data_IF_409352421422
#
_entry.id   IF_409352421422
#
_cell.length_a   1.000
_cell.length_b   1.000
_cell.length_c   1.000
_cell.angle_alpha   90.00
_cell.angle_beta   90.00
_cell.angle_gamma   90.00
#
_symmetry.space_group_name_H-M   'P 1'
#
loop_
_entity.id
_entity.type
_entity.pdbx_description
1 polymer ?
2 polymer ?
3 non-polymer ?
4 non-polymer ?
5 non-polymer ?
6 non-polymer ?
7 non-polymer ?
8 water ?
#
# COMPACT_ATOMS: atom_id res chain seq x y z
N UNK A 1 -20.39 20.74 -12.52
CA UNK A 1 -19.44 19.61 -12.77
C UNK A 1 -19.82 18.39 -11.93
N UNK A 2 -19.18 17.25 -12.23
CA UNK A 2 -19.47 16.01 -11.52
C UNK A 2 -18.21 15.15 -11.35
N UNK A 3 -18.08 14.58 -10.16
CA UNK A 3 -16.84 13.94 -9.73
C UNK A 3 -16.51 12.65 -10.48
N UNK A 4 -17.52 12.01 -11.08
CA UNK A 4 -17.31 10.77 -11.84
C UNK A 4 -16.63 11.04 -13.20
N UNK A 5 -16.81 12.25 -13.72
CA UNK A 5 -16.17 12.64 -14.97
C UNK A 5 -14.93 13.51 -14.70
N UNK A 6 -13.77 13.05 -15.16
CA UNK A 6 -12.55 13.87 -15.14
C UNK A 6 -12.13 14.24 -13.70
N UNK A 7 -12.60 13.47 -12.74
CA UNK A 7 -12.41 13.77 -11.31
C UNK A 7 -13.01 15.12 -10.89
N UNK A 8 -14.05 15.54 -11.62
CA UNK A 8 -14.65 16.86 -11.39
C UNK A 8 -13.70 18.02 -11.60
N UNK A 9 -12.60 17.77 -12.31
CA UNK A 9 -11.51 18.74 -12.45
C UNK A 9 -10.59 18.86 -11.25
N UNK A 10 -10.92 18.19 -10.15
CA UNK A 10 -10.14 18.25 -8.91
C UNK A 10 -8.79 17.54 -9.06
N UNK A 11 -7.76 18.07 -8.42
CA UNK A 11 -6.45 17.42 -8.40
C UNK A 11 -6.50 16.16 -7.52
N UNK A 12 -7.24 16.25 -6.42
CA UNK A 12 -7.36 15.18 -5.46
C UNK A 12 -8.84 14.76 -5.28
N UNK A 13 -9.44 15.05 -4.13
CA UNK A 13 -10.74 14.48 -3.78
C UNK A 13 -11.87 15.43 -4.21
N UNK A 14 -13.06 14.87 -4.42
CA UNK A 14 -14.20 15.56 -5.05
C UNK A 14 -15.51 15.15 -4.39
N UNK A 15 -16.31 16.13 -3.97
CA UNK A 15 -17.66 15.89 -3.47
C UNK A 15 -18.72 16.57 -4.35
N UNK A 16 -19.73 15.80 -4.75
CA UNK A 16 -20.90 16.35 -5.45
C UNK A 16 -21.89 16.89 -4.42
N UNK A 17 -22.51 18.02 -4.74
CA UNK A 17 -23.43 18.70 -3.84
C UNK A 17 -24.79 18.93 -4.53
N UNK A 18 -25.82 19.12 -3.70
CA UNK A 18 -27.17 19.34 -4.21
C UNK A 18 -27.23 20.65 -5.02
N UNK A 19 -27.63 20.52 -6.29
CA UNK A 19 -27.55 21.61 -7.26
C UNK A 19 -26.45 21.27 -8.25
N UNK A 20 -26.07 22.24 -9.08
CA UNK A 20 -24.95 22.02 -10.01
C UNK A 20 -23.63 22.36 -9.29
N UNK A 21 -23.48 21.84 -8.07
CA UNK A 21 -22.37 22.21 -7.18
C UNK A 21 -21.38 21.06 -6.96
N UNK A 22 -20.11 21.43 -6.88
CA UNK A 22 -19.00 20.48 -6.65
C UNK A 22 -18.00 21.15 -5.71
N UNK A 23 -17.45 20.38 -4.76
CA UNK A 23 -16.37 20.86 -3.92
C UNK A 23 -15.19 19.91 -4.05
N UNK A 24 -14.02 20.47 -4.34
CA UNK A 24 -12.78 19.71 -4.30
C UNK A 24 -12.18 19.80 -2.92
N UNK A 25 -11.41 18.79 -2.56
CA UNK A 25 -10.73 18.76 -1.28
C UNK A 25 -9.34 18.20 -1.46
N UNK A 26 -8.52 18.40 -0.44
CA UNK A 26 -7.15 17.94 -0.43
C UNK A 26 -6.90 17.13 0.85
N UNK A 27 -5.98 16.18 0.73
CA UNK A 27 -5.54 15.33 1.83
C UNK A 27 -4.88 16.20 2.88
N UNK A 28 -4.82 15.66 4.08
CA UNK A 28 -4.06 16.28 5.15
C UNK A 28 -2.64 16.55 4.64
N UNK A 29 -2.08 17.70 5.03
CA UNK A 29 -0.77 18.13 4.58
C UNK A 29 -0.78 18.86 3.24
N UNK A 30 -1.98 19.19 2.76
CA UNK A 30 -2.20 19.98 1.57
C UNK A 30 -3.31 21.00 1.82
N UNK A 31 -3.30 22.08 1.06
CA UNK A 31 -4.38 23.08 1.05
C UNK A 31 -4.86 23.32 -0.37
N UNK A 32 -6.14 23.64 -0.51
CA UNK A 32 -6.78 23.87 -1.79
C UNK A 32 -6.47 25.31 -2.21
N UNK A 33 -6.05 25.48 -3.45
CA UNK A 33 -5.79 26.82 -3.99
C UNK A 33 -7.09 27.51 -4.42
N UNK A 34 -7.00 28.80 -4.70
CA UNK A 34 -8.16 29.64 -5.06
C UNK A 34 -8.86 29.23 -6.36
N UNK A 35 -8.17 28.46 -7.22
CA UNK A 35 -8.81 27.87 -8.39
C UNK A 35 -9.84 26.81 -8.00
N UNK A 36 -9.87 26.43 -6.71
CA UNK A 36 -10.88 25.49 -6.24
C UNK A 36 -10.62 24.04 -6.61
N UNK A 37 -9.49 23.76 -7.26
CA UNK A 37 -9.16 22.40 -7.73
C UNK A 37 -7.76 21.90 -7.34
N UNK A 38 -6.79 22.80 -7.23
CA UNK A 38 -5.38 22.43 -7.05
C UNK A 38 -5.05 22.26 -5.58
N UNK A 39 -4.14 21.35 -5.27
CA UNK A 39 -3.69 21.13 -3.90
C UNK A 39 -2.21 21.46 -3.84
N UNK A 40 -1.80 22.18 -2.80
CA UNK A 40 -0.39 22.50 -2.59
C UNK A 40 0.02 22.00 -1.20
N UNK A 41 1.21 21.39 -1.07
CA UNK A 41 1.70 20.94 0.24
C UNK A 41 1.81 22.07 1.27
N UNK A 42 1.48 21.74 2.51
CA UNK A 42 1.59 22.67 3.63
C UNK A 42 2.64 22.22 4.67
N UNK A 43 3.22 21.06 4.42
CA UNK A 43 4.23 20.47 5.30
C UNK A 43 5.41 20.05 4.46
N UNK A 44 6.50 19.68 5.14
CA UNK A 44 7.71 19.31 4.47
C UNK A 44 7.60 17.96 3.75
N UNK A 45 6.88 17.03 4.36
CA UNK A 45 6.81 15.67 3.84
C UNK A 45 5.37 15.20 3.68
N UNK A 46 4.67 15.79 2.71
CA UNK A 46 3.31 15.41 2.43
C UNK A 46 3.25 14.00 1.85
N UNK A 47 2.17 13.31 2.10
CA UNK A 47 1.99 11.97 1.55
C UNK A 47 2.06 11.92 0.03
N UNK A 48 2.62 10.83 -0.51
CA UNK A 48 2.57 10.57 -1.94
C UNK A 48 3.47 11.39 -2.83
N UNK A 49 4.40 12.14 -2.23
CA UNK A 49 5.44 12.86 -2.98
C UNK A 49 6.80 12.31 -2.58
N UNK A 50 7.72 12.29 -3.53
CA UNK A 50 9.06 11.69 -3.39
C UNK A 50 10.09 12.83 -3.28
N UNK A 51 10.51 13.17 -2.06
CA UNK A 51 11.41 14.30 -1.82
C UNK A 51 12.61 14.42 -2.77
N UNK A 52 13.31 13.32 -3.06
CA UNK A 52 14.51 13.45 -3.89
C UNK A 52 14.17 13.83 -5.32
N UNK A 53 12.98 13.43 -5.78
CA UNK A 53 12.52 13.82 -7.11
C UNK A 53 11.90 15.23 -7.13
N UNK A 54 11.20 15.61 -6.06
CA UNK A 54 10.66 16.96 -5.93
C UNK A 54 11.80 17.99 -5.89
N UNK A 55 12.86 17.67 -5.16
CA UNK A 55 14.07 18.49 -5.16
C UNK A 55 14.74 18.53 -6.54
N UNK A 56 14.74 17.38 -7.21
CA UNK A 56 15.35 17.24 -8.54
C UNK A 56 14.70 18.16 -9.59
N UNK A 57 13.40 18.43 -9.44
CA UNK A 57 12.69 19.35 -10.35
C UNK A 57 12.36 20.72 -9.74
N UNK A 58 12.77 20.95 -8.49
CA UNK A 58 12.59 22.25 -7.83
C UNK A 58 13.70 23.23 -8.23
N UNK B 1 10.14 -9.48 -6.31
CA UNK B 1 9.72 -8.90 -7.59
C UNK B 1 10.47 -9.56 -8.76
N UNK B 2 9.72 -10.06 -9.73
CA UNK B 2 10.27 -10.66 -10.97
C UNK B 2 10.19 -9.70 -12.16
N UNK B 3 11.32 -9.47 -12.83
CA UNK B 3 11.37 -8.67 -14.05
C UNK B 3 11.28 -7.16 -13.88
N UNK B 4 11.55 -6.67 -12.66
CA UNK B 4 11.53 -5.26 -12.35
C UNK B 4 12.94 -4.69 -12.34
N UNK B 5 13.16 -3.63 -11.58
CA UNK B 5 14.45 -3.00 -11.46
C UNK B 5 14.63 -2.55 -10.03
N UNK B 6 15.84 -2.16 -9.68
CA UNK B 6 16.10 -1.63 -8.37
C UNK B 6 15.32 -0.31 -8.24
N UNK B 7 14.60 -0.15 -7.14
CA UNK B 7 14.02 1.15 -6.83
C UNK B 7 15.15 2.04 -6.32
N UNK B 8 15.47 3.12 -7.06
CA UNK B 8 16.55 3.96 -6.57
C UNK B 8 16.30 4.40 -5.13
N UNK B 9 17.36 4.34 -4.31
CA UNK B 9 17.26 4.65 -2.88
C UNK B 9 16.52 5.97 -2.66
N UNK B 10 15.43 5.90 -1.90
CA UNK B 10 14.61 7.09 -1.63
C UNK B 10 13.40 7.27 -2.54
N UNK B 11 13.30 6.49 -3.62
CA UNK B 11 12.18 6.67 -4.56
C UNK B 11 10.99 5.77 -4.24
N UNK B 12 11.12 4.93 -3.23
CA UNK B 12 10.02 4.11 -2.73
C UNK B 12 9.90 4.34 -1.22
N UNK B 13 9.76 5.62 -0.79
CA UNK B 13 10.02 5.93 0.62
C UNK B 13 8.92 5.48 1.60
N UNK B 14 7.80 5.00 1.07
CA UNK B 14 6.70 4.46 1.85
C UNK B 14 6.80 2.95 2.06
N UNK B 15 7.79 2.32 1.42
CA UNK B 15 7.96 0.88 1.54
C UNK B 15 8.38 0.51 2.94
N UNK B 16 7.72 -0.51 3.48
CA UNK B 16 8.03 -1.04 4.81
C UNK B 16 8.56 -2.47 4.66
N UNK B 17 9.56 -2.83 5.48
CA UNK B 17 10.01 -4.21 5.61
C UNK B 17 9.57 -4.73 6.97
N UNK B 18 8.88 -5.86 6.96
CA UNK B 18 8.47 -6.47 8.22
C UNK B 18 9.38 -7.67 8.50
N UNK B 19 9.81 -7.76 9.75
CA UNK B 19 10.76 -8.76 10.22
C UNK B 19 10.19 -9.48 11.43
N UNK B 20 10.49 -10.78 11.54
CA UNK B 20 10.17 -11.56 12.72
C UNK B 20 11.44 -12.29 13.16
N UNK B 21 11.89 -12.03 14.38
CA UNK B 21 13.18 -12.50 14.87
C UNK B 21 14.29 -12.19 13.88
N UNK B 22 14.25 -10.99 13.28
CA UNK B 22 15.29 -10.54 12.35
C UNK B 22 15.20 -11.07 10.93
N UNK B 23 14.27 -12.00 10.70
CA UNK B 23 14.07 -12.62 9.41
C UNK B 23 12.98 -11.90 8.61
N UNK B 24 13.22 -11.76 7.31
CA UNK B 24 12.26 -11.18 6.36
C UNK B 24 10.94 -11.91 6.42
N UNK B 25 9.85 -11.18 6.68
CA UNK B 25 8.50 -11.74 6.73
C UNK B 25 7.65 -11.29 5.53
N UNK B 26 7.56 -9.98 5.36
CA UNK B 26 6.64 -9.41 4.40
C UNK B 26 6.99 -7.96 4.14
N UNK B 27 6.35 -7.40 3.14
CA UNK B 27 6.34 -5.96 2.94
C UNK B 27 5.14 -5.29 3.60
N UNK B 28 5.14 -3.96 3.50
CA UNK B 28 4.03 -3.13 3.95
C UNK B 28 4.09 -1.72 3.38
N UNK B 29 3.07 -0.91 3.71
CA UNK B 29 3.01 0.48 3.24
C UNK B 29 2.73 1.43 4.39
N UNK B 30 3.63 2.40 4.58
CA UNK B 30 3.44 3.45 5.54
C UNK B 30 2.36 4.41 5.01
N UNK B 31 1.34 4.71 5.81
CA UNK B 31 0.32 5.68 5.34
C UNK B 31 0.18 6.94 6.21
N UNK B 32 0.80 6.92 7.38
CA UNK B 32 1.14 8.14 8.11
C UNK B 32 2.24 7.76 9.09
N UNK B 33 2.54 8.58 10.09
CA UNK B 33 3.72 8.29 10.93
C UNK B 33 3.60 7.10 11.88
N UNK B 34 2.40 6.59 12.15
CA UNK B 34 2.27 5.45 13.06
C UNK B 34 1.55 4.24 12.44
N UNK B 35 0.98 4.38 11.25
CA UNK B 35 0.18 3.31 10.65
C UNK B 35 0.77 2.75 9.35
N UNK B 36 0.75 1.42 9.27
CA UNK B 36 1.26 0.63 8.15
C UNK B 36 0.16 -0.34 7.66
N UNK B 37 -0.01 -0.41 6.35
CA UNK B 37 -0.93 -1.37 5.75
C UNK B 37 -0.12 -2.56 5.18
N UNK B 38 -0.55 -3.77 5.49
CA UNK B 38 0.07 -5.00 4.98
C UNK B 38 -1.02 -6.01 4.64
N UNK B 39 -0.63 -7.28 4.48
CA UNK B 39 -1.56 -8.35 4.09
C UNK B 39 -1.83 -9.23 5.29
N UNK B 40 -3.10 -9.57 5.51
CA UNK B 40 -3.47 -10.41 6.65
C UNK B 40 -2.70 -11.73 6.67
N UNK B 41 -2.51 -12.35 5.50
CA UNK B 41 -1.88 -13.68 5.43
C UNK B 41 -0.43 -13.71 5.93
N UNK B 42 0.22 -12.54 6.03
CA UNK B 42 1.57 -12.42 6.56
C UNK B 42 1.66 -12.89 8.00
N UNK B 43 0.52 -12.87 8.71
CA UNK B 43 0.49 -13.15 10.13
C UNK B 43 -0.12 -14.50 10.50
N UNK B 44 -0.36 -15.36 9.51
CA UNK B 44 -1.02 -16.67 9.74
C UNK B 44 -0.23 -17.58 10.69
N UNK B 45 1.10 -17.49 10.67
CA UNK B 45 1.97 -18.41 11.41
C UNK B 45 2.75 -17.76 12.53
N UNK B 46 2.38 -16.55 12.91
CA UNK B 46 3.10 -15.85 13.97
C UNK B 46 2.83 -16.51 15.31
N UNK B 47 3.89 -16.78 16.05
CA UNK B 47 3.78 -17.44 17.33
C UNK B 47 3.93 -16.40 18.43
N UNK B 48 5.02 -15.64 18.40
CA UNK B 48 5.21 -14.54 19.35
C UNK B 48 4.99 -13.20 18.64
N UNK B 49 3.80 -12.64 18.84
CA UNK B 49 3.41 -11.36 18.22
C UNK B 49 4.30 -10.21 18.64
N UNK B 50 5.11 -10.41 19.67
CA UNK B 50 5.94 -9.35 20.23
C UNK B 50 7.35 -9.31 19.65
N UNK B 51 7.64 -10.22 18.73
CA UNK B 51 8.89 -10.22 17.96
C UNK B 51 8.78 -9.58 16.56
N UNK B 52 7.69 -8.86 16.31
CA UNK B 52 7.43 -8.25 15.00
C UNK B 52 8.01 -6.84 14.96
N UNK B 53 8.87 -6.59 13.96
CA UNK B 53 9.52 -5.30 13.76
C UNK B 53 9.17 -4.75 12.37
N UNK B 54 8.86 -3.46 12.32
CA UNK B 54 8.69 -2.74 11.04
C UNK B 54 9.90 -1.86 10.80
N UNK B 55 10.44 -1.90 9.59
CA UNK B 55 11.57 -1.04 9.23
C UNK B 55 11.22 -0.14 8.03
N UNK B 56 11.45 1.16 8.24
CA UNK B 56 11.28 2.22 7.24
C UNK B 56 12.65 2.74 6.82
N UNK B 57 12.70 3.33 5.62
CA UNK B 57 13.93 3.90 5.08
C UNK B 57 14.95 2.85 4.67
N UNK B 58 14.49 1.61 4.54
CA UNK B 58 15.34 0.50 4.16
C UNK B 58 15.55 0.52 2.64
N UNK B 59 16.71 0.06 2.21
CA UNK B 59 17.00 -0.04 0.80
C UNK B 59 17.88 -1.26 0.50
N UNK B 60 19.11 -1.24 1.00
CA UNK B 60 20.06 -2.33 0.80
C UNK B 60 20.19 -3.10 2.11
N UNK B 61 19.65 -4.32 2.12
CA UNK B 61 19.63 -5.16 3.31
C UNK B 61 21.02 -5.60 3.78
N UNK B 62 22.02 -5.50 2.94
CA UNK B 62 23.38 -5.92 3.32
C UNK B 62 24.10 -4.87 4.17
N UNK B 63 23.59 -3.64 4.23
CA UNK B 63 24.28 -2.60 4.96
C UNK B 63 23.38 -1.71 5.82
N UNK B 64 24.00 -0.96 6.70
CA UNK B 64 23.32 0.04 7.49
C UNK B 64 23.87 1.38 7.02
N UNK B 65 22.99 2.26 6.56
CA UNK B 65 23.45 3.61 6.16
C UNK B 65 22.91 4.75 7.05
N UNK B 66 22.13 4.42 8.08
CA UNK B 66 21.59 5.40 9.00
C UNK B 66 20.25 6.02 8.64
N UNK B 67 19.71 5.74 7.45
CA UNK B 67 18.38 6.24 7.05
C UNK B 67 17.25 5.31 7.54
N UNK B 68 17.64 4.12 7.97
CA UNK B 68 16.68 3.11 8.44
C UNK B 68 16.09 3.51 9.76
N UNK B 69 14.81 3.21 9.97
CA UNK B 69 14.15 3.42 11.23
C UNK B 69 13.32 2.20 11.56
N UNK B 70 13.63 1.56 12.69
CA UNK B 70 12.96 0.35 13.15
C UNK B 70 11.97 0.65 14.25
N UNK B 71 10.81 0.02 14.21
CA UNK B 71 9.80 0.17 15.24
C UNK B 71 9.18 -1.16 15.58
N UNK B 72 8.87 -1.34 16.85
CA UNK B 72 8.03 -2.46 17.26
C UNK B 72 6.60 -2.23 16.78
N UNK B 73 5.93 -3.32 16.47
CA UNK B 73 4.55 -3.28 16.03
C UNK B 73 3.69 -3.50 17.25
N UNK B 74 2.90 -2.48 17.62
CA UNK B 74 2.06 -2.52 18.82
C UNK B 74 0.72 -3.22 18.60
N UNK B 75 0.21 -3.19 17.38
CA UNK B 75 -1.09 -3.78 17.06
C UNK B 75 -1.10 -4.27 15.62
N UNK B 76 -1.69 -5.45 15.43
CA UNK B 76 -2.01 -5.98 14.10
C UNK B 76 -3.52 -6.17 14.05
N UNK B 77 -4.17 -5.36 13.22
CA UNK B 77 -5.62 -5.40 13.10
C UNK B 77 -6.02 -6.05 11.77
N UNK B 78 -6.84 -7.09 11.88
CA UNK B 78 -7.24 -7.93 10.75
C UNK B 78 -8.79 -7.94 10.70
N UNK B 79 -9.38 -7.85 9.50
CA UNK B 79 -10.84 -7.83 9.47
C UNK B 79 -11.44 -9.17 9.89
N UNK B 80 -12.60 -9.13 10.51
CA UNK B 80 -13.30 -10.33 10.99
C UNK B 80 -13.53 -11.35 9.88
N UNK B 81 -13.66 -10.86 8.66
CA UNK B 81 -14.02 -11.68 7.52
C UNK B 81 -12.85 -12.47 6.91
N UNK B 82 -11.62 -12.14 7.32
CA UNK B 82 -10.45 -12.83 6.84
C UNK B 82 -10.37 -14.21 7.53
N UNK B 83 -10.16 -15.27 6.75
CA UNK B 83 -9.97 -16.60 7.32
C UNK B 83 -8.56 -17.10 7.00
N UNK B 84 -7.75 -17.34 8.04
CA UNK B 84 -6.39 -17.81 7.80
C UNK B 84 -6.29 -18.97 6.85
N UNK B 85 -5.27 -18.90 6.00
CA UNK B 85 -5.00 -19.93 5.04
C UNK B 85 -5.74 -19.71 3.74
N UNK B 86 -6.54 -18.65 3.66
CA UNK B 86 -7.32 -18.31 2.48
C UNK B 86 -6.91 -16.92 1.95
N UNK B 87 -7.61 -16.46 0.91
CA UNK B 87 -7.14 -15.30 0.13
C UNK B 87 -8.00 -14.05 0.25
N UNK B 88 -9.29 -14.20 0.54
CA UNK B 88 -10.20 -13.05 0.58
C UNK B 88 -9.95 -12.17 1.83
N UNK B 89 -10.19 -10.87 1.69
CA UNK B 89 -10.00 -9.90 2.77
C UNK B 89 -8.55 -9.88 3.29
N UNK B 90 -7.60 -9.89 2.36
CA UNK B 90 -6.19 -10.03 2.70
C UNK B 90 -5.58 -8.66 2.98
N UNK B 91 -5.89 -8.15 4.17
CA UNK B 91 -5.44 -6.83 4.61
C UNK B 91 -5.22 -6.81 6.12
N UNK B 92 -4.19 -6.10 6.56
CA UNK B 92 -3.89 -5.90 7.98
C UNK B 92 -3.48 -4.47 8.21
N UNK B 93 -3.95 -3.90 9.32
CA UNK B 93 -3.53 -2.56 9.73
C UNK B 93 -2.66 -2.65 10.97
N UNK B 94 -1.44 -2.14 10.83
CA UNK B 94 -0.42 -2.22 11.87
C UNK B 94 -0.18 -0.85 12.49
N UNK B 95 -0.23 -0.82 13.82
CA UNK B 95 0.10 0.36 14.61
C UNK B 95 1.53 0.23 15.10
N UNK B 96 2.38 1.21 14.78
CA UNK B 96 3.75 1.22 15.27
C UNK B 96 3.75 1.68 16.74
N UNK B 97 4.72 1.21 17.51
CA UNK B 97 4.80 1.53 18.95
C UNK B 97 5.18 2.99 19.19
N UNK B 98 5.92 3.56 18.25
CA UNK B 98 6.36 4.93 18.29
C UNK B 98 6.35 5.44 16.84
N UNK B 99 5.99 6.71 16.61
CA UNK B 99 5.95 7.16 15.21
C UNK B 99 7.33 7.09 14.58
N UNK B 100 7.38 6.87 13.27
CA UNK B 100 8.59 7.12 12.52
C UNK B 100 8.75 8.62 12.31
N UNK B 101 9.97 9.07 12.03
CA UNK B 101 10.27 10.47 11.74
C UNK B 101 10.32 10.59 10.24
N UNK B 102 9.49 11.47 9.70
CA UNK B 102 9.47 11.67 8.27
C UNK B 102 10.76 12.37 7.82
N UNK B 103 11.34 11.85 6.75
CA UNK B 103 12.63 12.31 6.20
C UNK B 103 12.55 12.13 4.70
N UNK B 104 13.61 12.52 3.98
CA UNK B 104 13.69 12.29 2.55
C UNK B 104 13.51 10.80 2.17
N UNK B 105 13.84 9.92 3.11
CA UNK B 105 13.83 8.48 2.88
C UNK B 105 12.65 7.75 3.54
N UNK B 106 11.81 8.51 4.25
CA UNK B 106 10.67 7.93 4.94
C UNK B 106 9.49 8.89 4.80
N UNK B 107 8.53 8.49 3.98
CA UNK B 107 7.38 9.31 3.59
C UNK B 107 6.17 8.38 3.42
N UNK B 108 4.98 8.77 3.93
CA UNK B 108 3.79 7.93 3.73
C UNK B 108 3.22 8.03 2.33
N UNK B 109 2.61 6.93 1.87
CA UNK B 109 1.76 6.96 0.70
C UNK B 109 0.36 7.46 1.10
N UNK B 110 -0.30 8.25 0.25
CA UNK B 110 -1.65 8.74 0.56
C UNK B 110 -2.68 7.60 0.50
N UNK B 111 -3.45 7.43 1.58
CA UNK B 111 -4.61 6.56 1.55
C UNK B 111 -5.74 7.39 0.95
N UNK B 112 -6.23 7.00 -0.23
CA UNK B 112 -7.20 7.85 -0.91
C UNK B 112 -8.59 7.73 -0.32
N UNK B 113 -9.42 8.73 -0.58
CA UNK B 113 -10.86 8.56 -0.38
C UNK B 113 -11.39 7.45 -1.28
N UNK B 114 -12.40 6.71 -0.81
CA UNK B 114 -12.97 5.60 -1.60
C UNK B 114 -13.46 6.07 -2.96
N UNK B 115 -14.30 7.10 -2.98
CA UNK B 115 -14.88 7.58 -4.25
C UNK B 115 -13.79 7.93 -5.25
N UNK B 116 -12.80 8.68 -4.81
CA UNK B 116 -11.67 9.03 -5.66
C UNK B 116 -10.99 7.75 -6.15
N UNK B 117 -10.80 6.78 -5.26
CA UNK B 117 -10.11 5.56 -5.66
C UNK B 117 -10.90 4.73 -6.67
N UNK B 118 -12.22 4.65 -6.46
CA UNK B 118 -13.09 3.87 -7.36
C UNK B 118 -13.36 4.55 -8.70
N UNK B 119 -13.54 5.86 -8.68
CA UNK B 119 -13.94 6.64 -9.86
C UNK B 119 -12.76 7.05 -10.73
N UNK B 120 -11.59 7.18 -10.15
CA UNK B 120 -10.45 7.72 -10.88
C UNK B 120 -9.22 6.83 -10.86
N UNK B 121 -8.77 6.44 -9.67
CA UNK B 121 -7.53 5.67 -9.56
C UNK B 121 -7.68 4.29 -10.18
N UNK B 122 -8.87 3.70 -10.07
CA UNK B 122 -9.14 2.35 -10.59
C UNK B 122 -9.00 2.28 -12.12
N UNK B 123 -8.95 3.43 -12.78
CA UNK B 123 -8.82 3.51 -14.24
C UNK B 123 -7.44 4.00 -14.68
N UNK B 124 -6.55 4.28 -13.75
CA UNK B 124 -5.15 4.50 -14.09
C UNK B 124 -4.58 3.12 -14.41
N UNK B 125 -4.07 2.95 -15.63
CA UNK B 125 -3.70 1.63 -16.10
C UNK B 125 -2.52 1.03 -15.33
N UNK B 126 -1.41 1.77 -15.25
CA UNK B 126 -0.20 1.26 -14.61
C UNK B 126 0.02 1.81 -13.21
N UNK B 127 0.56 0.92 -12.37
CA UNK B 127 0.89 1.21 -10.99
C UNK B 127 2.16 0.45 -10.61
N UNK B 128 2.79 0.86 -9.52
CA UNK B 128 4.07 0.29 -9.13
C UNK B 128 3.88 -0.67 -7.98
N UNK B 129 4.55 -1.82 -8.08
CA UNK B 129 4.59 -2.80 -7.00
C UNK B 129 6.04 -3.00 -6.62
N UNK B 130 6.28 -3.13 -5.31
CA UNK B 130 7.65 -3.16 -4.82
C UNK B 130 7.88 -4.13 -3.67
N UNK B 131 9.15 -4.54 -3.53
CA UNK B 131 9.56 -5.37 -2.41
C UNK B 131 10.92 -6.02 -2.56
N UNK B 132 11.33 -6.70 -1.49
CA UNK B 132 12.57 -7.47 -1.39
C UNK B 132 12.29 -8.98 -1.56
N UNK B 133 11.19 -9.31 -2.22
CA UNK B 133 10.85 -10.70 -2.48
C UNK B 133 11.73 -11.40 -3.51
N UNK B 134 11.35 -12.63 -3.83
CA UNK B 134 12.09 -13.45 -4.78
C UNK B 134 12.19 -12.76 -6.13
N UNK B 135 13.41 -12.79 -6.69
CA UNK B 135 13.69 -12.19 -7.98
C UNK B 135 13.22 -13.07 -9.13
N UNK B 136 12.96 -14.35 -8.82
CA UNK B 136 12.51 -15.37 -9.77
C UNK B 136 11.64 -16.34 -8.99
N UNK B 137 10.70 -16.98 -9.65
CA UNK B 137 9.99 -18.10 -9.05
C UNK B 137 11.02 -19.14 -8.60
N UNK B 138 10.90 -19.59 -7.35
CA UNK B 138 11.85 -20.53 -6.73
C UNK B 138 13.30 -19.99 -6.72
N UNK B 139 13.43 -18.67 -6.63
CA UNK B 139 14.73 -18.02 -6.65
C UNK B 139 15.05 -17.30 -5.34
N UNK B 140 16.24 -16.73 -5.26
CA UNK B 140 16.65 -15.96 -4.08
C UNK B 140 15.92 -14.62 -4.00
N UNK B 141 15.78 -14.12 -2.77
CA UNK B 141 15.18 -12.82 -2.53
C UNK B 141 16.20 -11.74 -2.81
N UNK B 142 15.70 -10.53 -3.05
CA UNK B 142 16.51 -9.37 -3.37
C UNK B 142 17.19 -8.77 -2.14
N UNK B 143 18.42 -8.29 -2.30
CA UNK B 143 19.08 -7.47 -1.26
C UNK B 143 18.79 -5.97 -1.41
N UNK B 144 18.55 -5.54 -2.64
CA UNK B 144 18.09 -4.18 -2.89
C UNK B 144 16.60 -4.15 -3.21
N UNK B 145 15.91 -3.11 -2.73
CA UNK B 145 14.49 -2.96 -2.99
C UNK B 145 14.21 -2.90 -4.47
N UNK B 146 13.32 -3.77 -4.95
CA UNK B 146 12.93 -3.78 -6.36
C UNK B 146 11.53 -3.19 -6.56
N UNK B 147 11.29 -2.69 -7.78
CA UNK B 147 10.01 -2.11 -8.18
C UNK B 147 9.64 -2.49 -9.62
N UNK B 148 8.34 -2.64 -9.87
CA UNK B 148 7.81 -3.14 -11.14
C UNK B 148 6.53 -2.39 -11.51
N UNK B 149 6.43 -1.93 -12.75
CA UNK B 149 5.22 -1.23 -13.23
C UNK B 149 4.34 -2.31 -13.83
N UNK B 150 3.10 -2.41 -13.35
CA UNK B 150 2.16 -3.45 -13.78
C UNK B 150 0.84 -2.81 -14.19
N UNK B 151 0.22 -3.31 -15.28
CA UNK B 151 -1.10 -2.83 -15.67
C UNK B 151 -2.23 -3.57 -14.96
N UNK B 152 -3.26 -2.83 -14.59
CA UNK B 152 -4.44 -3.38 -13.94
C UNK B 152 -5.44 -3.86 -14.99
N UNK B 153 -6.14 -4.93 -14.65
CA UNK B 153 -7.17 -5.51 -15.49
C UNK B 153 -8.51 -5.41 -14.79
N UNK B 154 -9.57 -5.20 -15.55
CA UNK B 154 -10.91 -5.41 -15.01
C UNK B 154 -11.09 -6.88 -14.76
N UNK B 155 -11.85 -7.22 -13.73
CA UNK B 155 -11.87 -8.59 -13.25
C UNK B 155 -12.43 -9.56 -14.31
N UNK B 156 -13.44 -9.13 -15.06
CA UNK B 156 -14.01 -9.94 -16.14
C UNK B 156 -12.92 -10.29 -17.16
N UNK B 157 -12.11 -9.29 -17.49
CA UNK B 157 -10.99 -9.45 -18.42
C UNK B 157 -9.91 -10.32 -17.83
N UNK B 158 -9.67 -10.22 -16.52
CA UNK B 158 -8.66 -11.08 -15.87
C UNK B 158 -9.05 -12.54 -16.00
N UNK B 159 -10.32 -12.84 -15.67
CA UNK B 159 -10.85 -14.20 -15.75
C UNK B 159 -10.82 -14.71 -17.20
N UNK B 160 -11.26 -13.85 -18.12
CA UNK B 160 -11.20 -14.15 -19.55
C UNK B 160 -9.77 -14.50 -19.98
N UNK B 161 -8.82 -13.64 -19.65
CA UNK B 161 -7.43 -13.81 -20.09
C UNK B 161 -6.61 -14.85 -19.32
N UNK B 162 -7.14 -15.44 -18.25
CA UNK B 162 -6.36 -16.35 -17.41
C UNK B 162 -6.54 -17.80 -17.81
N UNK B 163 -5.43 -18.56 -17.78
CA UNK B 163 -5.41 -19.96 -18.22
C UNK B 163 -4.05 -20.61 -17.94
N UNK B 168 -8.60 -23.46 -7.29
CA UNK B 168 -8.25 -22.16 -7.88
C UNK B 168 -9.19 -21.05 -7.39
N UNK B 169 -8.69 -20.13 -6.54
CA UNK B 169 -9.61 -19.18 -5.94
C UNK B 169 -10.24 -18.20 -6.93
N UNK B 170 -11.47 -17.81 -6.66
CA UNK B 170 -12.12 -16.72 -7.39
C UNK B 170 -11.40 -15.39 -7.17
N UNK B 171 -11.64 -14.47 -8.09
CA UNK B 171 -11.26 -13.08 -7.90
C UNK B 171 -12.53 -12.40 -7.37
N UNK B 172 -12.53 -12.08 -6.08
CA UNK B 172 -13.71 -11.47 -5.47
C UNK B 172 -13.67 -9.96 -5.68
N UNK B 173 -14.69 -9.28 -5.17
CA UNK B 173 -14.78 -7.83 -5.29
C UNK B 173 -13.78 -7.13 -4.36
N UNK B 174 -13.12 -7.91 -3.50
CA UNK B 174 -12.10 -7.40 -2.60
C UNK B 174 -10.68 -7.57 -3.14
N UNK B 175 -10.59 -7.89 -4.44
CA UNK B 175 -9.35 -8.16 -5.12
C UNK B 175 -9.34 -7.51 -6.48
N UNK B 176 -8.15 -7.39 -7.05
CA UNK B 176 -8.01 -7.11 -8.47
C UNK B 176 -6.74 -7.72 -9.02
N UNK B 177 -6.75 -8.00 -10.33
CA UNK B 177 -5.58 -8.50 -11.05
C UNK B 177 -4.73 -7.39 -11.64
N UNK B 178 -3.41 -7.61 -11.61
CA UNK B 178 -2.48 -6.73 -12.32
C UNK B 178 -1.21 -7.48 -12.72
N UNK B 179 -0.62 -7.08 -13.84
CA UNK B 179 0.64 -7.65 -14.31
C UNK B 179 0.53 -8.20 -15.71
N UNK B 180 1.11 -9.38 -15.91
CA UNK B 180 1.36 -9.94 -17.24
C UNK B 180 1.16 -11.44 -17.23
N UNK B 181 0.64 -11.97 -18.33
CA UNK B 181 0.41 -13.40 -18.46
C UNK B 181 1.54 -14.18 -19.17
N UNK B 182 2.63 -13.51 -19.55
CA UNK B 182 3.72 -14.17 -20.29
C UNK B 182 4.85 -14.66 -19.40
N UNK B 183 4.64 -14.66 -18.09
CA UNK B 183 5.63 -15.17 -17.15
C UNK B 183 6.93 -14.39 -17.02
N UNK B 184 6.93 -13.12 -17.44
CA UNK B 184 8.11 -12.27 -17.36
C UNK B 184 8.18 -11.33 -16.15
N UNK B 185 7.02 -10.96 -15.60
CA UNK B 185 6.93 -9.81 -14.70
C UNK B 185 5.80 -10.01 -13.69
N UNK B 186 6.15 -9.98 -12.41
CA UNK B 186 5.18 -10.26 -11.34
C UNK B 186 5.78 -9.88 -9.97
N UNK B 187 4.91 -9.74 -8.98
CA UNK B 187 5.34 -9.77 -7.59
C UNK B 187 5.42 -11.24 -7.19
N UNK B 188 6.22 -11.51 -6.17
CA UNK B 188 6.60 -12.90 -5.83
C UNK B 188 6.68 -13.10 -4.32
N UNK B 189 7.02 -14.31 -3.91
CA UNK B 189 7.07 -14.63 -2.48
C UNK B 189 8.02 -13.68 -1.76
N UNK B 190 7.59 -13.18 -0.61
CA UNK B 190 8.38 -12.18 0.15
C UNK B 190 7.97 -10.74 -0.15
N UNK B 191 7.26 -10.52 -1.25
CA UNK B 191 6.71 -9.20 -1.60
C UNK B 191 5.34 -8.95 -0.98
N UNK B 192 4.67 -10.03 -0.57
CA UNK B 192 3.36 -9.96 0.08
C UNK B 192 3.27 -8.84 1.12
N UNK B 193 2.15 -8.13 1.08
CA UNK B 193 1.92 -7.00 2.00
C UNK B 193 2.38 -5.65 1.50
N UNK B 194 3.20 -5.67 0.44
CA UNK B 194 3.79 -4.46 -0.08
C UNK B 194 2.80 -3.63 -0.88
N UNK B 195 3.19 -2.39 -1.23
CA UNK B 195 2.32 -1.48 -1.95
C UNK B 195 2.14 -1.78 -3.42
N UNK B 196 0.92 -1.56 -3.86
CA UNK B 196 0.57 -1.31 -5.24
C UNK B 196 0.13 0.17 -5.22
N UNK B 197 0.99 1.03 -5.79
CA UNK B 197 0.91 2.49 -5.68
C UNK B 197 0.59 3.11 -7.02
N UNK B 198 -0.34 4.07 -7.02
CA UNK B 198 -0.91 4.60 -8.25
C UNK B 198 -0.74 6.13 -8.29
N UNK B 199 -0.17 6.61 -9.38
CA UNK B 199 0.14 8.01 -9.56
C UNK B 199 -1.04 8.69 -10.21
N UNK B 200 -1.43 9.85 -9.66
CA UNK B 200 -2.43 10.71 -10.28
C UNK B 200 -2.13 12.18 -10.02
N UNK B 201 -1.93 12.90 -11.13
CA UNK B 201 -1.69 14.34 -11.11
C UNK B 201 -0.66 14.75 -10.06
N UNK B 202 0.49 14.09 -10.10
CA UNK B 202 1.66 14.47 -9.30
C UNK B 202 1.79 13.86 -7.92
N UNK B 203 0.88 12.96 -7.58
CA UNK B 203 0.82 12.39 -6.23
C UNK B 203 0.46 10.91 -6.31
N UNK B 204 1.04 10.13 -5.38
CA UNK B 204 0.87 8.69 -5.35
C UNK B 204 -0.04 8.23 -4.22
N UNK B 205 -0.82 7.18 -4.53
CA UNK B 205 -1.85 6.69 -3.66
C UNK B 205 -1.79 5.17 -3.51
N UNK B 206 -2.21 4.68 -2.35
CA UNK B 206 -2.37 3.23 -2.13
C UNK B 206 -3.67 2.70 -2.72
N UNK B 207 -3.52 1.84 -3.72
CA UNK B 207 -4.64 1.16 -4.37
C UNK B 207 -4.66 -0.38 -4.18
N UNK B 208 -3.51 -0.97 -3.93
CA UNK B 208 -3.47 -2.40 -3.77
C UNK B 208 -2.45 -2.87 -2.76
N UNK B 209 -2.62 -4.12 -2.34
CA UNK B 209 -1.66 -4.80 -1.48
C UNK B 209 -1.27 -6.13 -2.15
N UNK B 210 0.04 -6.36 -2.30
CA UNK B 210 0.53 -7.67 -2.80
C UNK B 210 -0.08 -8.81 -1.98
N UNK B 211 -0.86 -9.66 -2.64
CA UNK B 211 -1.68 -10.63 -1.92
C UNK B 211 -1.42 -12.07 -2.33
N UNK B 212 -1.81 -12.46 -3.54
CA UNK B 212 -1.61 -13.85 -3.97
C UNK B 212 -1.54 -14.03 -5.48
N UNK B 213 -1.27 -15.28 -5.87
CA UNK B 213 -1.38 -15.69 -7.25
C UNK B 213 -1.16 -17.19 -7.39
N UNK B 214 -1.27 -17.67 -8.63
CA UNK B 214 -0.97 -19.06 -8.98
C UNK B 214 0.52 -19.15 -9.19
N UNK B 215 1.28 -19.20 -8.09
CA UNK B 215 2.73 -19.12 -8.18
C UNK B 215 3.13 -17.73 -8.62
N UNK B 216 4.42 -17.53 -8.91
CA UNK B 216 5.00 -16.25 -9.33
C UNK B 216 5.35 -16.26 -10.78
N UNK B 217 4.92 -15.24 -11.53
CA UNK B 217 5.19 -15.13 -12.96
C UNK B 217 4.84 -16.44 -13.69
N UNK B 218 3.70 -17.04 -13.35
CA UNK B 218 3.26 -18.27 -14.02
C UNK B 218 2.60 -17.87 -15.32
N UNK B 219 3.08 -18.42 -16.45
CA UNK B 219 2.47 -18.13 -17.76
C UNK B 219 0.97 -18.44 -17.70
N UNK B 220 0.17 -17.56 -18.29
CA UNK B 220 -1.28 -17.68 -18.27
C UNK B 220 -1.98 -17.11 -17.06
N UNK B 221 -1.23 -16.49 -16.14
CA UNK B 221 -1.80 -15.98 -14.89
C UNK B 221 -1.25 -14.62 -14.47
N UNK B 222 -2.07 -13.89 -13.72
CA UNK B 222 -1.74 -12.53 -13.26
C UNK B 222 -1.60 -12.49 -11.74
N UNK B 223 -0.86 -11.51 -11.25
CA UNK B 223 -0.83 -11.21 -9.81
C UNK B 223 -2.19 -10.76 -9.31
N UNK B 224 -2.51 -11.17 -8.09
CA UNK B 224 -3.74 -10.73 -7.43
C UNK B 224 -3.41 -9.84 -6.23
N UNK B 225 -4.14 -8.72 -6.16
CA UNK B 225 -3.91 -7.66 -5.18
C UNK B 225 -5.20 -7.40 -4.42
N UNK B 226 -5.06 -7.08 -3.13
CA UNK B 226 -6.21 -6.69 -2.33
C UNK B 226 -6.67 -5.29 -2.78
N UNK B 227 -7.97 -5.16 -2.99
CA UNK B 227 -8.57 -3.91 -3.49
C UNK B 227 -8.84 -2.97 -2.32
N UNK B 228 -7.85 -2.12 -2.05
CA UNK B 228 -7.82 -1.26 -0.87
C UNK B 228 -9.03 -0.33 -0.75
N UNK B 229 -9.58 0.10 -1.89
CA UNK B 229 -10.77 0.97 -1.92
C UNK B 229 -11.95 0.42 -1.12
N UNK B 230 -12.06 -0.90 -1.03
CA UNK B 230 -13.10 -1.53 -0.24
C UNK B 230 -12.94 -1.33 1.26
N UNK B 231 -11.74 -0.94 1.68
CA UNK B 231 -11.38 -0.92 3.10
C UNK B 231 -11.11 0.47 3.67
N UNK B 232 -11.29 1.53 2.87
CA UNK B 232 -10.90 2.88 3.31
C UNK B 232 -11.60 3.29 4.60
N UNK B 233 -12.93 3.15 4.63
CA UNK B 233 -13.69 3.53 5.83
C UNK B 233 -13.34 2.63 7.02
N UNK B 234 -13.15 1.33 6.77
CA UNK B 234 -12.72 0.42 7.83
C UNK B 234 -11.37 0.88 8.46
N UNK B 235 -10.42 1.22 7.61
CA UNK B 235 -9.10 1.68 8.07
C UNK B 235 -9.22 3.01 8.79
N UNK B 236 -9.97 3.94 8.21
CA UNK B 236 -10.07 5.28 8.79
C UNK B 236 -10.68 5.24 10.18
N UNK B 237 -11.72 4.42 10.38
CA UNK B 237 -12.28 4.24 11.71
C UNK B 237 -11.28 3.69 12.72
N UNK B 238 -10.53 2.66 12.32
CA UNK B 238 -9.54 2.03 13.22
C UNK B 238 -8.44 3.01 13.61
N UNK B 239 -8.00 3.84 12.66
CA UNK B 239 -6.93 4.79 12.94
C UNK B 239 -7.34 5.85 13.96
N UNK B 240 -8.65 6.04 14.14
CA UNK B 240 -9.19 6.96 15.17
C UNK B 240 -9.41 6.25 16.52
N UNK B 241 -9.23 4.94 16.56
CA UNK B 241 -9.52 4.17 17.79
C UNK B 241 -8.34 4.17 18.75
N UNK B 242 -8.63 4.00 20.04
CA UNK B 242 -7.56 3.84 21.02
C UNK B 242 -6.94 2.44 20.89
N UNK B 243 -5.63 2.33 21.13
CA UNK B 243 -4.96 1.03 21.23
C UNK B 243 -5.62 0.13 22.28
N UNK B 244 -5.61 -1.19 22.03
CA UNK B 244 -6.16 -2.20 22.95
C UNK B 244 -5.03 -3.12 23.39
N UNK B 245 -5.05 -3.58 24.67
CA UNK B 245 -4.00 -4.54 25.04
C UNK B 245 -4.00 -5.78 24.12
N UNK B 246 -2.83 -6.39 23.95
CA UNK B 246 -2.68 -7.57 23.09
C UNK B 246 -2.57 -7.22 21.61
N UNK B 247 -1.48 -7.67 20.99
CA UNK B 247 -1.09 -7.24 19.65
C UNK B 247 -2.20 -7.49 18.62
N UNK B 248 -2.56 -8.74 18.42
CA UNK B 248 -3.62 -9.07 17.46
C UNK B 248 -5.00 -8.55 17.88
N UNK B 249 -5.65 -7.84 16.95
CA UNK B 249 -7.03 -7.39 17.10
C UNK B 249 -7.80 -7.76 15.84
N UNK B 250 -8.84 -8.59 16.00
CA UNK B 250 -9.79 -8.82 14.92
C UNK B 250 -10.92 -7.80 15.07
N UNK B 251 -11.18 -7.04 14.00
CA UNK B 251 -12.15 -5.96 14.00
C UNK B 251 -13.25 -6.27 13.00
N UNK B 252 -14.51 -5.97 13.36
CA UNK B 252 -15.58 -6.27 12.43
C UNK B 252 -15.38 -5.58 11.08
N UNK B 253 -15.65 -6.31 10.00
CA UNK B 253 -15.77 -5.76 8.67
C UNK B 253 -17.13 -6.18 8.12
N UNK B 254 -17.85 -5.24 7.49
CA UNK B 254 -17.54 -3.84 7.24
C UNK B 254 -17.44 -2.99 8.51
#
# INVERSE_FOLDING_TARGET
LICVNENGGCEQYCSDHTGTKRSCRCHEGYSLLADGVSCTPTVEYPCGKIPILEKRNASKPQGR
IVGGKVCPKGECPWQVLLLVNGAQLCGGTLINTIWVVSAAHCFDKIKNWRNLIAVLGEHDLSEHDGDEQSRRVAQVIIPSTYVPGTTNHDIALLRLHQPVVLTDHVVPLCLPERTFSERTLAFVRFSLVSGWGQLLDRGATALELMVLNVPRLMTQDCLQQSRKVGDSPNITEYMFCAGYSDGSKDSCKGDSGGPHATHYRGTWYLTGIVSWGQGCATVGHFGVYTRVSQYIEWLQKLMRSEPRPGVLLRAPFP
#
